data_IF_434266726568
#
_entry.id   IF_434266726568
#
_cell.length_a   1.000
_cell.length_b   1.000
_cell.length_c   1.000
_cell.angle_alpha   90.00
_cell.angle_beta   90.00
_cell.angle_gamma   90.00
#
_symmetry.space_group_name_H-M   'P 1'
#
loop_
_entity.id
_entity.type
_entity.pdbx_description
1 polymer ?
#
# COMPACT_ATOMS: atom_id res chain seq x y z
N UNK A 1 10.01 10.43 -4.39
CA UNK A 1 10.31 9.56 -5.39
C UNK A 1 11.65 10.09 -6.47
N UNK A 2 12.66 8.79 -6.98
CA UNK A 2 13.71 9.45 -7.61
C UNK A 2 14.19 9.96 -8.65
N UNK A 3 12.95 10.20 -9.46
CA UNK A 3 12.58 11.00 -10.46
C UNK A 3 13.17 10.24 -12.06
N UNK A 4 12.86 8.34 -11.85
CA UNK A 4 13.33 7.99 -13.35
C UNK A 4 11.99 7.58 -13.27
N UNK A 5 10.97 8.09 -13.71
CA UNK A 5 9.81 7.72 -14.46
C UNK A 5 9.89 7.49 -15.62
N UNK A 6 10.63 7.88 -16.37
CA UNK A 6 10.83 6.53 -17.67
C UNK A 6 11.27 4.94 -17.86
N UNK A 7 11.84 4.44 -16.59
CA UNK A 7 12.52 3.59 -16.16
C UNK A 7 10.80 2.71 -15.54
N UNK A 8 10.12 3.23 -15.35
CA UNK A 8 9.05 3.25 -14.41
C UNK A 8 8.07 3.03 -15.58
N UNK A 9 7.95 3.81 -16.41
CA UNK A 9 6.62 3.47 -17.73
C UNK A 9 6.89 2.44 -18.44
N UNK A 10 7.83 2.29 -18.59
CA UNK A 10 8.38 1.10 -19.63
C UNK A 10 7.79 -0.21 -19.10
N UNK A 11 7.17 -0.69 -17.53
CA UNK A 11 7.11 -1.75 -17.16
C UNK A 11 5.68 -1.69 -17.02
N UNK A 12 4.93 -0.83 -17.04
CA UNK A 12 3.50 -0.45 -16.82
C UNK A 12 2.74 -1.18 -18.34
N UNK A 13 3.28 -0.88 -19.23
CA UNK A 13 2.63 -1.66 -20.81
C UNK A 13 1.76 -3.12 -20.59
N UNK A 14 2.84 -3.75 -19.30
CA UNK A 14 1.81 -4.94 -18.82
C UNK A 14 0.64 -4.90 -18.88
N UNK A 15 0.21 -4.09 -17.90
CA UNK A 15 -1.39 -3.98 -17.58
C UNK A 15 -1.98 -3.73 -18.70
N UNK A 16 -1.45 -2.43 -19.65
CA UNK A 16 -2.00 -2.83 -21.36
C UNK A 16 -2.80 -3.95 -21.60
N UNK A 17 -1.66 -4.80 -21.76
CA UNK A 17 -1.56 -6.05 -22.49
C UNK A 17 -2.40 -7.22 -21.59
N UNK A 18 -2.46 -7.16 -20.05
CA UNK A 18 -3.10 -8.22 -19.58
C UNK A 18 -5.02 -7.47 -19.49
N UNK A 19 -5.20 -6.45 -19.70
CA UNK A 19 -6.49 -5.73 -19.42
C UNK A 19 -7.58 -6.83 -20.10
N UNK A 20 -7.69 -7.30 -20.86
CA UNK A 20 -8.66 -8.44 -21.52
C UNK A 20 -9.04 -9.31 -20.54
N UNK A 21 -7.43 -10.46 -20.52
CA UNK A 21 -7.62 -11.12 -19.31
C UNK A 21 -8.16 -11.04 -17.96
N UNK A 22 -8.31 -9.72 -17.81
CA UNK A 22 -8.16 -9.23 -16.17
C UNK A 22 -9.07 -9.18 -15.81
N UNK A 23 -10.33 -8.29 -17.12
CA UNK A 23 -11.87 -8.11 -17.19
C UNK A 23 -12.33 -9.46 -17.25
N UNK A 24 -12.18 -10.56 -18.23
CA UNK A 24 -12.90 -11.68 -18.11
C UNK A 24 -12.32 -12.49 -16.87
N UNK A 25 -11.93 -11.83 -16.32
CA UNK A 25 -11.44 -12.79 -14.58
C UNK A 25 -12.27 -11.72 -14.17
N UNK A 26 -12.68 -10.99 -13.59
CA UNK A 26 -13.83 -10.11 -13.12
C UNK A 26 -15.12 -10.47 -13.23
N UNK A 27 -15.44 -10.90 -14.47
CA UNK A 27 -16.50 -11.22 -14.99
C UNK A 27 -17.09 -12.62 -15.32
N UNK A 28 -16.34 -13.17 -15.25
CA UNK A 28 -16.00 -14.94 -14.69
C UNK A 28 -16.36 -15.06 -12.77
N UNK A 29 -15.99 -13.91 -11.90
CA UNK A 29 -16.28 -14.24 -10.72
C UNK A 29 -17.63 -12.98 -10.66
N UNK A 30 -18.18 -12.61 -11.27
CA UNK A 30 -19.82 -11.80 -11.24
C UNK A 30 -19.27 -10.34 -10.61
N UNK A 31 -17.66 -10.18 -10.93
CA UNK A 31 -17.63 -8.29 -10.94
C UNK A 31 -17.75 -7.73 -12.68
N UNK A 32 -17.62 -6.50 -12.31
CA UNK A 32 -17.37 -5.62 -13.42
C UNK A 32 -15.89 -5.06 -13.13
N UNK A 33 -15.52 -4.21 -14.54
CA UNK A 33 -14.20 -3.83 -14.12
C UNK A 33 -12.70 -4.95 -14.38
N UNK A 34 -12.17 -4.39 -14.52
CA UNK A 34 -10.82 -5.74 -14.18
C UNK A 34 -10.13 -6.14 -12.82
N UNK A 35 -10.21 -7.51 -12.65
CA UNK A 35 -9.27 -8.26 -11.42
C UNK A 35 -8.20 -7.92 -12.07
N UNK A 36 -6.72 -7.86 -10.74
CA UNK A 36 -5.93 -7.73 -11.12
C UNK A 36 -5.03 -8.78 -10.42
N UNK A 37 -4.72 -9.82 -10.98
CA UNK A 37 -3.88 -11.05 -10.23
C UNK A 37 -2.99 -10.09 -9.37
N UNK A 38 -2.57 -11.42 -8.31
CA UNK A 38 -1.46 -11.12 -7.19
C UNK A 38 0.09 -11.65 -7.35
N UNK A 39 -0.29 -12.72 -8.44
CA UNK A 39 1.16 -13.96 -8.18
C UNK A 39 0.32 -14.19 -9.57
N UNK A 40 1.13 -14.40 -10.97
CA UNK A 40 1.12 -13.92 -12.21
C UNK A 40 2.06 -14.90 -13.04
N UNK A 41 2.01 -15.21 -13.96
CA UNK A 41 3.05 -15.61 -15.17
C UNK A 41 2.78 -13.95 -16.17
N UNK A 42 3.60 -14.11 -17.21
CA UNK A 42 3.83 -12.67 -17.97
C UNK A 42 2.83 -12.48 -18.91
N UNK A 43 1.37 -13.26 -18.74
CA UNK A 43 0.35 -13.67 -19.68
C UNK A 43 -0.97 -12.68 -18.86
N UNK A 44 -0.40 -12.54 -17.50
CA UNK A 44 -1.39 -12.64 -16.57
C UNK A 44 -2.62 -13.34 -15.79
N UNK A 45 -2.30 -14.81 -15.94
CA UNK A 45 -3.14 -15.80 -15.44
C UNK A 45 -2.57 -15.59 -14.15
N UNK A 46 -3.42 -16.06 -13.19
CA UNK A 46 -3.10 -16.92 -11.73
C UNK A 46 -2.45 -17.69 -11.50
N UNK A 47 -1.23 -17.94 -11.24
CA UNK A 47 -0.63 -19.13 -10.70
C UNK A 47 -1.41 -19.73 -9.40
N UNK A 48 -1.10 -20.97 -9.19
CA UNK A 48 -1.79 -21.31 -7.91
C UNK A 48 -1.66 -20.76 -6.86
N UNK A 49 -2.38 -21.44 -6.38
CA UNK A 49 -1.84 -20.33 -4.78
C UNK A 49 -3.51 -20.82 -4.25
N UNK A 50 -3.55 -21.05 -2.74
CA UNK A 50 -4.89 -21.31 -1.87
C UNK A 50 -5.33 -20.39 -1.35
N UNK A 51 -4.71 -18.77 -1.43
CA UNK A 51 -5.11 -17.81 -0.44
C UNK A 51 -5.03 -16.48 -1.94
N UNK A 52 -4.48 -17.06 -3.11
CA UNK A 52 -4.30 -15.72 -4.09
C UNK A 52 -5.62 -14.80 -4.52
N UNK A 53 -6.14 -16.18 -4.92
CA UNK A 53 -7.40 -15.28 -5.51
C UNK A 53 -8.72 -14.95 -4.22
N UNK A 54 -8.11 -14.56 -3.06
CA UNK A 54 -8.95 -13.77 -1.96
C UNK A 54 -8.26 -12.13 -1.45
N UNK A 55 -6.96 -12.18 -2.00
CA UNK A 55 -6.06 -11.18 -1.99
C UNK A 55 -6.70 -9.63 -2.90
N UNK A 56 -7.01 -8.68 -2.16
CA UNK A 56 -7.42 -7.61 -3.28
C UNK A 56 -6.40 -6.26 -2.46
N UNK A 57 -5.47 -6.20 -1.82
CA UNK A 57 -4.44 -5.39 -1.92
C UNK A 57 -3.75 -4.97 -3.09
N UNK A 58 -3.63 -6.13 -4.30
CA UNK A 58 -2.92 -5.42 -4.97
C UNK A 58 -3.75 -4.41 -6.09
N UNK A 59 -5.46 -4.71 -6.27
CA UNK A 59 -6.36 -4.10 -6.82
C UNK A 59 -5.80 -3.12 -7.10
N UNK A 60 -5.25 -1.79 -6.10
CA UNK A 60 -5.70 -0.61 -6.59
C UNK A 60 -4.05 -0.15 -6.94
N UNK A 61 -3.33 -1.15 -7.40
CA UNK A 61 -1.96 -0.74 -7.54
C UNK A 61 -1.90 -0.25 -9.02
N UNK A 62 -2.12 -0.26 -9.65
CA UNK A 62 -2.92 0.83 -11.04
C UNK A 62 -2.62 2.14 -10.96
N UNK A 63 -3.67 2.20 -9.67
CA UNK A 63 -3.71 3.21 -9.23
C UNK A 63 -2.32 4.34 -9.06
N UNK A 64 -2.25 3.71 -8.27
CA UNK A 64 -0.56 3.95 -7.61
C UNK A 64 0.05 4.17 -8.27
N UNK A 65 0.54 3.35 -9.08
CA UNK A 65 1.72 3.93 -10.72
C UNK A 65 1.09 5.29 -11.41
N UNK A 66 -0.37 5.13 -11.90
CA UNK A 66 -0.61 6.50 -12.65
C UNK A 66 -0.65 7.26 -11.56
N UNK A 67 -0.62 7.67 -10.45
CA UNK A 67 0.00 8.94 -9.50
C UNK A 67 1.35 9.08 -9.88
N UNK A 68 2.44 7.60 -9.45
CA UNK A 68 3.72 8.22 -9.59
C UNK A 68 4.14 8.38 -11.12
N UNK A 69 3.37 8.21 -11.92
CA UNK A 69 4.01 8.38 -13.08
C UNK A 69 3.03 10.07 -13.66
N UNK A 70 1.90 10.74 -13.12
CA UNK A 70 1.35 12.28 -13.25
C UNK A 70 2.25 12.64 -12.69
N UNK A 71 3.11 12.72 -11.51
CA UNK A 71 3.82 12.92 -10.32
C UNK A 71 5.20 13.15 -11.41
N UNK A 72 5.68 12.43 -12.05
CA UNK A 72 7.07 11.97 -12.03
C UNK A 72 7.56 12.25 -13.90
N UNK A 73 6.37 12.24 -14.66
CA UNK A 73 6.51 12.69 -16.08
C UNK A 73 4.89 13.21 -16.30
N UNK A 74 4.70 14.60 -15.80
CA UNK A 74 2.51 14.97 -15.81
C UNK A 74 2.91 14.81 -17.88
N UNK A 75 3.92 14.88 -18.71
CA UNK A 75 3.26 14.62 -19.75
C UNK A 75 3.27 13.84 -20.78
N UNK A 76 3.52 12.72 -19.66
CA UNK A 76 3.50 11.23 -20.62
C UNK A 76 1.97 11.28 -21.53
N UNK A 77 2.06 10.60 -22.52
CA UNK A 77 1.23 10.14 -23.40
C UNK A 77 0.76 9.24 -23.13
N UNK A 78 1.97 8.06 -22.80
CA UNK A 78 1.59 7.12 -21.85
C UNK A 78 0.39 6.77 -20.97
N UNK A 79 0.62 8.02 -20.11
CA UNK A 79 -0.55 8.18 -18.88
C UNK A 79 -1.93 8.57 -19.09
N UNK A 80 -2.25 9.40 -20.87
CA UNK A 80 -3.58 8.98 -21.34
C UNK A 80 -3.98 7.81 -21.99
N UNK A 81 -3.03 7.35 -22.66
CA UNK A 81 -3.68 5.41 -22.81
C UNK A 81 -3.89 4.89 -21.48
N UNK A 82 -3.48 5.21 -20.46
CA UNK A 82 -3.71 4.13 -19.44
C UNK A 82 -5.49 4.80 -18.38
N UNK A 83 -6.10 5.62 -19.17
CA UNK A 83 -7.28 5.95 -19.19
C UNK A 83 -8.35 4.46 -18.74
N UNK A 84 -8.39 3.77 -19.48
CA UNK A 84 -9.18 2.53 -19.72
C UNK A 84 -8.82 1.62 -18.14
N UNK A 85 -7.18 1.37 -17.84
CA UNK A 85 -6.71 0.93 -16.87
C UNK A 85 -7.09 1.55 -15.51
N UNK A 86 -7.21 2.79 -15.21
CA UNK A 86 -7.82 3.49 -14.38
C UNK A 86 -9.43 3.16 -13.93
N UNK A 87 -10.32 3.29 -15.14
CA UNK A 87 -11.71 2.87 -15.12
C UNK A 87 -11.85 1.16 -14.71
N UNK A 88 -11.49 0.79 -15.61
CA UNK A 88 -11.52 -0.80 -14.63
C UNK A 88 -11.32 -1.06 -13.72
N UNK A 89 -10.08 -0.70 -13.16
CA UNK A 89 -9.50 -0.76 -11.74
C UNK A 89 -10.16 0.19 -10.43
N UNK A 90 -11.38 1.32 -10.87
CA UNK A 90 -12.07 1.83 -9.76
C UNK A 90 -13.46 1.06 -10.05
N UNK A 91 -13.52 0.39 -11.63
CA UNK A 91 -15.22 -0.05 -11.86
C UNK A 91 -15.31 -1.16 -11.12
N UNK A 92 -13.67 -2.52 -10.89
CA UNK A 92 -13.92 -3.62 -10.11
C UNK A 92 -13.96 -3.76 -8.89
N UNK A 93 -12.94 -2.26 -8.18
CA UNK A 93 -12.89 -1.82 -6.66
C UNK A 93 -14.46 -1.46 -6.17
N UNK A 94 -14.78 -1.01 -7.02
CA UNK A 94 -16.76 0.01 -6.43
C UNK A 94 -17.14 -1.40 -6.63
N UNK A 95 -17.37 -2.62 -7.32
CA UNK A 95 -18.37 -3.37 -7.66
C UNK A 95 -17.76 -4.90 -6.84
N UNK A 96 -16.19 -4.54 -6.06
CA UNK A 96 -16.11 -5.72 -5.11
C UNK A 96 -16.92 -5.61 -3.80
N UNK A 97 -16.73 -3.81 -3.29
CA UNK A 97 -16.89 -3.65 -1.77
C UNK A 97 -18.91 -4.13 -1.68
N UNK A 98 -19.21 -4.41 -0.64
CA UNK A 98 -20.60 -4.73 -0.10
C UNK A 98 -21.53 -3.74 0.79
N UNK A 99 -22.64 -3.44 -0.09
CA UNK A 99 -22.90 -2.07 1.19
C UNK A 99 -23.46 -3.05 2.50
N UNK A 100 -23.73 -2.95 3.52
CA UNK A 100 -24.03 -3.20 4.72
C UNK A 100 -25.12 -1.76 5.53
N UNK A 101 -26.48 -2.29 4.98
CA UNK A 101 -27.56 -1.92 5.49
C UNK A 101 -27.17 -1.21 7.13
N UNK A 102 -27.20 -1.89 7.98
CA UNK A 102 -26.84 -1.65 9.38
C UNK A 102 -25.91 -0.69 9.76
N UNK A 103 -25.01 -0.82 9.27
CA UNK A 103 -23.82 0.17 9.15
C UNK A 103 -23.84 1.78 8.39
N UNK A 104 -24.68 1.41 7.38
CA UNK A 104 -24.78 2.32 6.51
C UNK A 104 -23.35 2.66 5.93
N UNK A 105 -22.46 1.43 5.67
CA UNK A 105 -21.19 1.64 5.17
C UNK A 105 -21.08 0.72 3.90
N UNK A 106 -19.78 0.76 3.10
CA UNK A 106 -19.22 -0.25 2.38
C UNK A 106 -17.91 -1.12 3.00
N UNK A 107 -18.15 -2.38 3.27
CA UNK A 107 -17.50 -2.98 3.70
C UNK A 107 -16.73 -4.01 2.60
N UNK A 108 -15.52 -4.41 3.02
CA UNK A 108 -14.15 -5.32 2.71
C UNK A 108 -14.46 -6.66 3.03
N UNK A 109 -14.91 -7.72 2.66
CA UNK A 109 -14.91 -9.47 2.94
C UNK A 109 -15.73 -9.27 3.33
N UNK A 110 -16.59 -10.55 4.65
CA UNK A 110 -15.48 -11.69 4.18
C UNK A 110 -16.32 -12.21 2.51
N UNK A 111 -15.77 -12.91 1.89
CA UNK A 111 -14.66 -13.30 2.27
C UNK A 111 -13.21 -13.11 1.52
N UNK A 112 -12.13 -12.57 2.36
CA UNK A 112 -11.03 -11.31 1.95
C UNK A 112 -9.69 -12.35 2.56
N UNK A 113 -8.36 -11.85 2.31
CA UNK A 113 -7.46 -12.57 2.88
C UNK A 113 -6.46 -10.66 2.69
N UNK A 114 -6.03 -10.24 3.97
CA UNK A 114 -5.54 -9.09 4.46
C UNK A 114 -3.63 -8.76 3.83
N UNK A 115 -3.49 -7.92 3.75
CA UNK A 115 -2.13 -7.97 2.90
C UNK A 115 -0.73 -8.72 3.99
N UNK A 116 -1.30 -8.88 5.64
CA UNK A 116 -0.45 -9.95 6.35
C UNK A 116 -0.87 -10.83 6.05
N UNK A 117 -1.56 -11.57 5.25
CA UNK A 117 -2.00 -13.14 5.02
C UNK A 117 -2.00 -14.22 5.91
N UNK A 118 -2.28 -13.89 7.09
CA UNK A 118 -2.20 -14.79 8.54
C UNK A 118 -3.60 -14.69 9.00
N UNK A 119 -4.73 -14.13 7.90
CA UNK A 119 -6.00 -14.14 8.78
C UNK A 119 -6.78 -15.34 7.95
N UNK A 120 -7.85 -15.71 8.45
CA UNK A 120 -8.99 -16.65 8.38
C UNK A 120 -9.72 -15.80 6.97
N UNK A 121 -9.78 -16.26 5.87
CA UNK A 121 -10.53 -15.78 4.97
C UNK A 121 -11.83 -15.39 4.91
N UNK A 122 -12.44 -16.51 5.72
CA UNK A 122 -13.91 -16.65 5.86
C UNK A 122 -14.68 -15.32 6.78
N UNK A 123 -14.03 -15.50 8.29
CA UNK A 123 -14.00 -14.03 8.85
C UNK A 123 -13.17 -12.76 9.07
N UNK A 124 -12.20 -12.58 8.38
CA UNK A 124 -11.93 -11.60 7.92
C UNK A 124 -12.61 -10.25 7.57
N UNK A 125 -12.81 -8.88 7.91
CA UNK A 125 -13.46 -8.02 7.86
C UNK A 125 -13.11 -6.45 7.68
N UNK A 126 -12.80 -5.65 6.70
CA UNK A 126 -12.63 -4.76 6.67
C UNK A 126 -11.16 -4.21 6.96
N UNK A 127 -10.27 -5.06 6.49
CA UNK A 127 -8.69 -4.68 6.90
C UNK A 127 -8.59 -3.62 6.67
N UNK A 128 -7.41 -3.14 7.84
CA UNK A 128 -6.92 -1.72 7.62
C UNK A 128 -5.90 -1.32 6.59
N UNK A 129 -5.78 -2.16 6.08
CA UNK A 129 -4.60 -1.69 5.24
C UNK A 129 -4.87 -1.32 3.39
N UNK A 130 -6.26 -2.29 3.18
CA UNK A 130 -7.15 -2.38 1.66
C UNK A 130 -7.75 -1.16 2.62
N UNK A 131 -8.71 -1.02 3.32
CA UNK A 131 -9.71 0.32 3.33
C UNK A 131 -8.84 1.27 3.35
N UNK A 132 -7.70 1.94 3.62
CA UNK A 132 -6.71 2.83 3.11
C UNK A 132 -6.66 3.11 1.96
N UNK A 133 -6.50 2.23 1.72
CA UNK A 133 -5.49 1.91 0.11
C UNK A 133 -7.02 1.97 -0.87
N UNK A 134 -8.11 1.58 -0.63
CA UNK A 134 -9.35 1.81 -1.11
C UNK A 134 -9.52 2.91 -1.45
N UNK A 135 -9.94 3.61 -0.22
CA UNK A 135 -10.38 5.30 -0.12
C UNK A 135 -9.23 6.07 -0.95
N UNK A 136 -8.04 5.75 -0.94
CA UNK A 136 -6.60 6.54 -1.45
C UNK A 136 -6.74 6.12 -2.89
N UNK A 137 -6.94 5.02 -3.55
CA UNK A 137 -7.08 5.19 -4.54
C UNK A 137 -8.16 5.27 -5.40
N UNK A 138 -9.26 5.42 -4.91
CA UNK A 138 -10.85 6.22 -5.48
C UNK A 138 -10.67 7.38 -5.37
N UNK A 139 -9.23 8.23 -4.57
CA UNK A 139 -9.91 10.07 -4.50
C UNK A 139 -8.55 10.26 -5.19
N UNK A 140 -7.93 9.24 -6.10
CA UNK A 140 -6.97 9.74 -6.64
C UNK A 140 -6.89 9.61 -7.60
N UNK A 141 -7.58 8.19 -8.20
CA UNK A 141 -8.07 7.57 -9.51
C UNK A 141 -8.80 8.77 -9.82
N UNK A 142 -9.81 8.97 -9.26
CA UNK A 142 -11.10 9.95 -9.74
C UNK A 142 -10.66 11.45 -10.17
N UNK A 143 -9.69 11.80 -9.24
CA UNK A 143 -8.66 12.86 -9.73
C UNK A 143 -8.22 12.81 -10.79
N UNK A 144 -7.42 11.78 -11.25
CA UNK A 144 -6.78 11.20 -12.46
C UNK A 144 -7.93 11.48 -13.68
N UNK A 145 -8.80 10.58 -13.02
CA UNK A 145 -9.88 10.28 -14.46
C UNK A 145 -10.40 11.85 -15.30
N UNK A 146 -10.81 12.49 -14.03
CA UNK A 146 -10.99 14.04 -14.31
C UNK A 146 -10.23 14.86 -14.94
N UNK A 147 -8.88 14.78 -14.70
CA UNK A 147 -7.80 15.36 -15.34
C UNK A 147 -7.57 14.84 -17.03
N UNK A 148 -8.27 13.19 -17.25
CA UNK A 148 -8.16 13.23 -18.44
C UNK A 148 -9.17 13.41 -19.17
N UNK A 149 -10.35 14.44 -18.84
CA UNK A 149 -11.49 14.68 -19.14
C UNK A 149 -12.91 13.32 -19.12
N UNK A 150 -12.48 12.27 -18.62
CA UNK A 150 -13.69 11.59 -17.90
C UNK A 150 -14.37 12.07 -17.12
N UNK A 151 -15.84 11.60 -16.77
CA UNK A 151 -16.36 11.61 -16.05
C UNK A 151 -16.56 10.33 -15.06
N UNK A 152 -16.54 10.24 -14.13
CA UNK A 152 -16.10 9.29 -12.88
C UNK A 152 -17.54 8.79 -13.01
N UNK A 153 -17.83 7.67 -12.63
CA UNK A 153 -19.04 7.00 -12.00
C UNK A 153 -19.10 7.09 -10.89
N UNK A 154 -20.65 7.60 -10.65
CA UNK A 154 -21.28 8.14 -9.31
C UNK A 154 -21.14 7.15 -8.36
N UNK A 155 -20.66 6.04 -8.47
CA UNK A 155 -21.04 4.85 -7.85
C UNK A 155 -19.54 4.71 -7.10
N UNK A 156 -18.43 5.34 -7.76
CA UNK A 156 -17.48 5.18 -7.37
C UNK A 156 -16.83 6.28 -6.24
N UNK A 157 -17.39 7.35 -6.32
CA UNK A 157 -17.93 8.83 -5.64
C UNK A 157 -18.45 7.96 -4.22
N UNK A 158 -19.64 7.56 -4.22
CA UNK A 158 -20.34 6.60 -3.49
C UNK A 158 -19.56 6.04 -2.58
N UNK A 159 -19.10 4.83 -3.33
CA UNK A 159 -18.21 4.25 -2.47
C UNK A 159 -17.44 4.93 -1.84
N UNK A 160 -16.06 5.69 -2.06
CA UNK A 160 -15.10 6.71 -1.38
C UNK A 160 -16.01 7.05 -0.42
N UNK A 161 -16.82 7.77 -0.32
CA UNK A 161 -17.55 8.73 0.77
C UNK A 161 -18.07 7.80 1.87
N UNK A 162 -18.39 6.22 1.30
CA UNK A 162 -19.43 5.61 2.21
C UNK A 162 -18.37 4.30 2.79
N UNK A 163 -17.17 3.92 2.84
CA UNK A 163 -16.41 3.24 3.04
C UNK A 163 -15.85 3.25 4.56
N UNK A 164 -16.27 1.61 4.67
CA UNK A 164 -15.51 1.68 6.34
C UNK A 164 -14.70 2.33 7.32
N UNK A 165 -15.19 2.70 8.40
CA UNK A 165 -13.65 3.43 9.07
C UNK A 165 -13.07 2.30 9.15
N UNK A 166 -11.25 2.80 9.51
CA UNK A 166 -10.33 2.29 9.73
C UNK A 166 -10.44 1.41 11.43
N UNK A 167 -10.41 0.10 11.30
CA UNK A 167 -11.01 -0.74 12.46
C UNK A 167 -10.03 -0.01 13.75
N UNK A 168 -10.32 -0.01 14.85
CA UNK A 168 -10.04 0.64 16.43
C UNK A 168 -10.23 -0.56 17.50
N UNK A 169 -9.00 -0.84 18.30
CA UNK A 169 -9.82 -1.36 19.73
C UNK A 169 -8.44 -1.05 20.48
N UNK A 170 -8.92 -0.70 21.64
CA UNK A 170 -8.36 -0.42 22.83
C UNK A 170 -6.88 0.96 22.16
N UNK A 171 -7.88 1.63 21.60
CA UNK A 171 -7.16 3.19 21.46
C UNK A 171 -5.90 2.52 20.36
N UNK A 172 -5.95 1.63 20.16
CA UNK A 172 -4.84 1.65 18.68
C UNK A 172 -5.95 0.60 17.00
N UNK A 173 -5.14 0.82 15.96
CA UNK A 173 -5.54 0.73 14.95
C UNK A 173 -5.29 -0.87 14.65
N UNK A 174 -6.41 -1.61 14.43
CA UNK A 174 -6.34 -3.37 14.38
C UNK A 174 -6.17 -3.90 12.89
N UNK A 175 -5.60 -4.79 12.65
CA UNK A 175 -4.85 -5.76 11.43
C UNK A 175 -6.31 -5.48 10.38
N UNK A 176 -7.93 -6.02 11.21
CA UNK A 176 -8.85 -5.83 10.33
C UNK A 176 -9.81 -6.11 11.76
N UNK A 177 -11.28 -5.92 11.25
CA UNK A 177 -12.14 -5.12 12.18
C UNK A 177 -12.01 -6.30 13.33
N UNK A 178 -12.39 -7.66 13.04
CA UNK A 178 -12.48 -8.73 13.90
C UNK A 178 -11.33 -9.31 14.56
N UNK A 179 -10.27 -8.97 14.57
CA UNK A 179 -8.77 -8.95 14.81
C UNK A 179 -8.64 -8.25 16.32
N UNK A 180 -9.45 -8.55 17.37
CA UNK A 180 -9.17 -7.84 18.56
C UNK A 180 -8.13 -8.09 19.35
N UNK A 181 -7.28 -9.44 19.00
CA UNK A 181 -5.85 -9.93 19.53
C UNK A 181 -4.38 -9.42 18.57
N UNK A 182 -5.15 -8.57 17.46
CA UNK A 182 -4.41 -8.09 16.23
C UNK A 182 -2.58 -7.75 17.33
N UNK A 183 -2.60 -7.35 18.43
CA UNK A 183 -1.12 -7.03 19.38
C UNK A 183 -0.62 -8.07 19.79
N UNK A 184 -1.52 -9.29 20.10
CA UNK A 184 -1.06 -10.44 20.50
C UNK A 184 -0.80 -11.94 20.01
N UNK A 185 -1.54 -12.38 19.41
CA UNK A 185 -1.47 -13.49 18.83
C UNK A 185 -1.39 -13.40 17.25
N UNK A 186 -1.66 -12.47 16.48
CA UNK A 186 -1.37 -11.87 15.63
C UNK A 186 -0.64 -11.23 15.11
N UNK A 187 0.36 -10.45 16.47
CA UNK A 187 1.58 -9.84 15.90
C UNK A 187 2.90 -10.35 15.65
N UNK A 188 2.92 -10.71 14.27
CA UNK A 188 3.82 -11.42 13.02
C UNK A 188 3.33 -11.36 11.68
N UNK A 189 4.37 -11.12 10.65
CA UNK A 189 4.08 -10.72 9.71
C UNK A 189 4.09 -9.60 9.41
N UNK A 190 3.35 -9.01 8.45
CA UNK A 190 3.46 -7.37 8.06
C UNK A 190 2.16 -6.62 9.07
N UNK A 191 2.81 -5.53 9.78
CA UNK A 191 1.97 -4.63 10.77
C UNK A 191 1.55 -3.53 9.80
N UNK A 192 0.50 -4.29 9.15
CA UNK A 192 -0.44 -3.47 8.01
C UNK A 192 -0.78 -2.22 8.19
N UNK A 193 -1.78 -2.62 9.65
CA UNK A 193 -1.79 -1.17 9.84
C UNK A 193 -1.26 0.48 10.20
N UNK A 194 0.24 -0.43 9.87
CA UNK A 194 1.21 1.13 10.28
C UNK A 194 1.40 1.89 8.60
N UNK A 195 1.08 0.76 7.34
CA UNK A 195 1.27 1.24 6.28
C UNK A 195 0.29 2.14 5.46
N UNK A 196 -1.06 2.31 6.31
CA UNK A 196 -2.29 3.12 6.06
C UNK A 196 -1.25 4.84 5.89
N UNK A 197 -0.70 4.85 7.51
CA UNK A 197 0.07 6.24 7.21
C UNK A 197 1.43 6.63 6.49
N UNK A 198 2.13 5.34 6.21
CA UNK A 198 3.48 5.87 5.73
C UNK A 198 3.33 5.16 3.79
N UNK A 199 2.29 4.90 3.81
CA UNK A 199 1.86 5.14 1.96
C UNK A 199 1.01 6.05 1.98
N UNK A 200 -0.45 6.34 2.64
CA UNK A 200 -1.57 7.39 2.01
C UNK A 200 -1.70 8.57 2.90
N UNK A 201 -0.83 9.17 3.75
CA UNK A 201 -0.81 10.04 4.08
C UNK A 201 -1.50 10.10 5.24
N UNK A 202 -1.90 11.47 6.02
CA UNK A 202 -2.98 11.43 7.59
C UNK A 202 -4.11 11.36 7.05
N UNK A 203 -4.81 11.36 6.15
CA UNK A 203 -6.05 11.43 5.46
C UNK A 203 -7.21 10.25 5.93
N UNK A 204 -7.47 10.86 7.11
CA UNK A 204 -8.79 9.63 7.58
C UNK A 204 -7.89 9.00 8.75
N UNK A 205 -6.67 9.40 9.33
CA UNK A 205 -6.06 8.60 10.14
C UNK A 205 -5.85 9.72 11.54
N UNK A 206 -6.42 9.27 12.65
CA UNK A 206 -6.08 9.70 13.92
C UNK A 206 -4.42 9.65 14.01
N UNK A 207 -3.34 10.70 14.40
CA UNK A 207 -2.00 10.96 14.74
C UNK A 207 -2.14 10.39 15.76
N UNK A 208 -3.11 10.64 17.15
CA UNK A 208 -2.38 9.79 18.46
C UNK A 208 -2.65 8.48 18.51
N UNK A 209 -4.00 7.87 17.73
CA UNK A 209 -4.34 6.34 17.47
C UNK A 209 -3.07 5.63 16.94
N UNK A 210 -2.50 6.45 15.74
CA UNK A 210 -1.53 5.85 15.07
C UNK A 210 -0.47 5.53 15.57
N UNK A 211 0.22 7.02 16.29
CA UNK A 211 1.41 6.80 17.51
C UNK A 211 1.24 5.74 18.23
N UNK A 212 0.01 5.57 18.94
CA UNK A 212 -0.05 4.04 20.04
C UNK A 212 -0.19 3.10 19.14
N UNK A 213 -0.58 3.01 18.04
CA UNK A 213 -0.42 2.14 17.28
C UNK A 213 1.21 1.34 16.67
N UNK A 214 1.74 2.18 16.74
CA UNK A 214 3.43 2.08 16.19
C UNK A 214 4.19 1.82 17.52
N UNK A 215 3.98 2.63 18.51
CA UNK A 215 4.29 1.89 19.88
C UNK A 215 3.93 0.58 20.10
N UNK A 216 2.46 0.01 19.95
CA UNK A 216 2.21 -1.34 19.73
C UNK A 216 2.69 -2.44 19.15
N UNK A 217 3.31 -1.85 17.71
CA UNK A 217 4.06 -2.58 17.21
C UNK A 217 4.79 -2.91 17.73
N UNK A 218 5.99 -1.80 17.51
CA UNK A 218 7.21 -1.51 18.66
C UNK A 218 7.44 -2.83 19.89
N UNK A 219 6.30 -3.12 20.71
CA UNK A 219 6.24 -3.33 22.12
C UNK A 219 6.25 -5.02 21.51
N UNK A 220 5.23 -5.13 20.88
CA UNK A 220 4.32 -6.46 20.90
C UNK A 220 4.60 -7.38 19.44
N UNK A 221 5.60 -6.82 18.29
CA UNK A 221 5.86 -7.59 17.15
C UNK A 221 6.57 -8.23 16.98
N UNK A 222 6.78 -9.61 16.52
CA UNK A 222 8.31 -9.88 16.00
C UNK A 222 9.30 -9.90 15.16
N UNK A 223 9.71 -9.01 15.52
CA UNK A 223 10.67 -8.37 14.02
C UNK A 223 11.37 -9.27 13.37
N UNK A 224 11.33 -10.63 14.05
CA UNK A 224 11.87 -11.71 13.07
C UNK A 224 11.47 -12.49 12.20
N UNK A 225 10.27 -12.18 12.36
CA UNK A 225 9.06 -12.76 11.62
C UNK A 225 8.72 -11.90 10.50
N UNK A 226 9.25 -10.44 10.59
CA UNK A 226 9.10 -9.60 9.60
C UNK A 226 9.11 -9.75 8.03
N UNK A 227 9.01 -9.06 7.05
CA UNK A 227 9.65 -9.31 5.88
C UNK A 227 10.62 -8.02 5.67
N UNK A 228 11.20 -7.63 4.86
CA UNK A 228 12.13 -6.57 4.53
C UNK A 228 11.69 -5.52 4.35
N UNK A 229 10.66 -5.60 3.30
CA UNK A 229 9.77 -4.43 3.44
C UNK A 229 9.23 -3.49 4.02
N UNK A 230 8.85 -4.25 5.70
CA UNK A 230 8.22 -3.77 6.81
C UNK A 230 9.01 -2.47 7.61
N UNK A 231 10.15 -2.68 7.23
CA UNK A 231 11.12 -1.93 7.99
C UNK A 231 11.31 -0.98 7.88
N UNK A 232 11.23 -0.21 6.43
CA UNK A 232 10.97 1.13 5.82
C UNK A 232 9.89 1.10 5.50
N UNK A 233 8.78 0.80 5.80
CA UNK A 233 7.56 1.05 5.96
C UNK A 233 7.25 1.84 7.15
N UNK A 234 7.55 0.71 7.90
CA UNK A 234 7.36 1.39 9.73
C UNK A 234 8.19 2.79 9.83
N UNK A 235 9.44 2.99 9.29
CA UNK A 235 10.21 4.28 9.66
C UNK A 235 9.72 5.33 8.77
N UNK A 236 8.73 4.84 7.74
CA UNK A 236 8.27 5.96 7.04
C UNK A 236 7.00 6.43 7.66
N UNK A 237 5.91 5.45 8.39
CA UNK A 237 5.14 5.87 9.63
C UNK A 237 5.89 6.53 10.79
N UNK A 238 7.06 5.87 11.31
CA UNK A 238 7.62 7.07 12.34
C UNK A 238 7.65 8.08 11.94
N UNK A 239 8.32 8.22 10.74
CA UNK A 239 8.89 9.83 10.23
C UNK A 239 7.82 10.87 9.84
N UNK A 240 6.51 10.21 9.71
CA UNK A 240 5.39 10.83 9.79
C UNK A 240 4.85 11.33 10.64
N UNK A 241 4.70 10.42 11.55
CA UNK A 241 4.48 11.31 13.18
C UNK A 241 5.59 12.00 13.49
N UNK A 242 6.84 12.75 13.23
CA UNK A 242 7.82 13.07 13.96
C UNK A 242 8.54 12.64 14.82
N UNK A 243 8.72 11.44 14.37
CA UNK A 243 9.62 10.39 15.26
C UNK A 243 11.09 9.57 14.44
N UNK A 244 11.65 10.89 14.57
CA UNK A 244 12.71 11.15 13.27
C UNK A 244 13.55 9.94 13.68
N UNK A 245 14.41 10.38 14.89
CA UNK A 245 15.36 9.05 15.63
C UNK A 245 15.05 7.56 15.12
N UNK A 246 13.61 7.42 15.71
CA UNK A 246 13.17 6.36 15.34
C UNK A 246 13.01 5.72 14.21
N UNK A 247 12.61 6.16 12.95
CA UNK A 247 12.45 6.12 11.73
C UNK A 247 14.22 5.80 11.50
N UNK A 248 14.96 6.20 11.84
CA UNK A 248 16.35 5.94 11.13
C UNK A 248 16.64 4.46 12.18
N UNK A 249 16.41 4.73 13.51
CA UNK A 249 16.27 2.97 14.12
C UNK A 249 15.71 2.19 13.08
N UNK A 250 14.85 2.09 12.82
CA UNK A 250 13.72 1.08 11.69
C UNK A 250 14.54 0.29 10.49
N UNK A 251 15.03 1.83 9.77
CA UNK A 251 16.17 1.42 8.74
C UNK A 251 16.67 0.95 9.33
N UNK A 252 18.02 0.85 10.54
CA UNK A 252 18.66 0.31 10.62
C UNK A 252 18.71 -0.73 11.66
N UNK A 253 17.47 -1.37 11.33
CA UNK A 253 16.67 -2.14 12.58
C UNK A 253 18.14 -3.72 12.64
N UNK A 254 18.54 -4.50 13.78
CA UNK A 254 19.17 -5.73 13.53
C UNK A 254 18.00 -6.72 13.60
N UNK A 255 17.81 -6.80 12.51
CA UNK A 255 16.70 -8.16 12.17
C UNK A 255 17.34 -9.21 10.92
N UNK A 256 17.06 -9.98 10.89
CA UNK A 256 17.36 -10.69 9.74
C UNK A 256 17.06 -10.52 8.57
N UNK A 257 15.81 -10.37 8.93
CA UNK A 257 14.63 -9.58 7.75
C UNK A 257 15.16 -8.38 7.40
N UNK A 258 15.86 -7.64 7.92
CA UNK A 258 16.37 -6.11 7.45
C UNK A 258 17.75 -6.56 7.36
N UNK A 259 18.16 -7.77 6.85
CA UNK A 259 19.70 -7.77 6.38
C UNK A 259 20.15 -7.58 4.66
N UNK A 260 20.93 -6.73 4.52
CA UNK A 260 21.36 -6.65 3.14
C UNK A 260 22.79 -7.22 2.48
N UNK A 261 23.27 -7.79 1.94
CA UNK A 261 24.06 -8.80 1.85
C UNK A 261 25.14 -7.94 1.22
N UNK A 262 26.64 -8.30 0.63
CA UNK A 262 26.98 -7.20 0.35
C UNK A 262 27.32 -6.77 -0.98
N UNK A 263 26.50 -7.26 -2.00
CA UNK A 263 26.45 -6.67 -3.41
C UNK A 263 24.91 -6.20 -3.39
N UNK A 264 24.54 -5.19 -2.00
CA UNK A 264 23.42 -4.68 -1.67
C UNK A 264 22.03 -5.09 -2.00
N UNK A 265 21.77 -6.21 -2.07
CA UNK A 265 20.21 -7.31 -2.05
C UNK A 265 20.08 -6.94 -0.70
N UNK A 266 18.83 -6.54 -0.33
CA UNK A 266 17.66 -7.58 0.91
C UNK A 266 18.12 -9.07 1.15
N UNK A 267 17.67 -9.74 1.75
CA UNK A 267 17.53 -10.60 1.79
C UNK A 267 16.45 -11.30 2.67
N UNK A 268 16.05 -12.26 3.14
CA UNK A 268 14.95 -12.80 3.60
C UNK A 268 15.55 -14.09 4.81
N UNK A 269 16.46 -13.85 5.47
CA UNK A 269 16.89 -14.81 5.98
C UNK A 269 16.24 -15.29 7.42
N UNK A 270 16.47 -17.08 7.79
CA UNK A 270 17.33 -17.46 7.72
C UNK A 270 16.31 -18.12 6.00
N UNK A 271 15.36 -17.99 5.56
CA UNK A 271 14.70 -18.29 4.41
C UNK A 271 15.99 -18.75 3.19
N UNK A 272 16.57 -19.74 2.73
CA UNK A 272 17.39 -20.15 1.63
C UNK A 272 16.77 -19.93 0.53
N UNK A 273 16.26 -20.39 -0.09
CA UNK A 273 15.20 -20.06 -1.45
C UNK A 273 14.67 -18.66 -1.34
N UNK A 274 14.78 -17.56 -0.57
CA UNK A 274 14.66 -15.78 -0.46
C UNK A 274 16.30 -15.48 -0.48
N UNK A 275 17.33 -16.02 -1.20
CA UNK A 275 18.32 -14.82 -0.69
C UNK A 275 18.50 -13.71 -1.48
N UNK A 276 17.34 -13.10 -2.32
CA UNK A 276 17.22 -11.91 -2.93
C UNK A 276 15.81 -11.42 -2.84
N UNK A 277 15.16 -10.55 -2.12
CA UNK A 277 13.85 -10.19 -2.04
C UNK A 277 14.26 -8.75 -1.96
N UNK A 278 13.87 -8.60 -3.31
CA UNK A 278 13.67 -6.95 -3.83
C UNK A 278 12.77 -5.94 -3.71
N UNK A 279 11.82 -6.35 -2.88
CA UNK A 279 10.51 -5.81 -2.40
C UNK A 279 11.39 -4.60 -0.82
N UNK A 280 12.13 -5.45 -0.38
CA UNK A 280 13.27 -4.88 0.41
C UNK A 280 14.17 -3.35 0.07
N UNK A 281 14.36 -3.86 -1.05
CA UNK A 281 15.41 -2.80 -1.59
C UNK A 281 13.90 -1.67 -2.20
N UNK A 282 13.37 -1.88 -2.30
CA UNK A 282 12.81 -0.56 -3.10
C UNK A 282 11.64 -0.18 -2.64
N UNK A 283 11.11 -0.78 -1.30
CA UNK A 283 10.87 0.07 0.17
C UNK A 283 11.92 0.87 0.49
N UNK A 284 13.52 0.44 0.68
CA UNK A 284 14.12 1.10 1.47
C UNK A 284 14.35 2.37 0.71
N UNK A 285 14.80 2.63 -0.87
CA UNK A 285 14.40 3.42 -1.31
C UNK A 285 13.20 4.18 -1.30
N UNK A 286 11.82 3.78 -1.74
CA UNK A 286 10.86 4.70 -1.09
C UNK A 286 10.55 5.43 0.13
N UNK A 287 11.17 4.61 1.70
CA UNK A 287 11.23 5.15 2.45
C UNK A 287 12.54 6.71 2.47
N UNK A 288 13.21 6.52 1.54
CA UNK A 288 14.78 7.26 2.13
C UNK A 288 14.17 8.65 1.12
N UNK A 289 13.41 8.28 0.17
CA UNK A 289 13.04 9.61 -1.12
C UNK A 289 11.83 10.17 -0.17
N UNK A 290 10.79 9.48 0.71
CA UNK A 290 9.87 10.13 1.65
C UNK A 290 10.54 10.92 2.91
N UNK A 291 11.92 10.44 3.21
CA UNK A 291 12.19 11.05 3.88
C UNK A 291 12.99 11.95 4.05
N UNK A 292 13.69 12.61 2.87
CA UNK A 292 14.72 13.46 2.32
C UNK A 292 13.32 13.83 1.34
N UNK A 293 13.08 14.19 0.63
CA UNK A 293 12.20 14.68 -0.21
C UNK A 293 10.75 15.34 0.03
N UNK A 294 10.37 14.46 1.45
CA UNK A 294 8.69 14.88 2.34
C UNK A 294 7.73 14.70 1.12
N UNK A 295 6.57 15.30 1.85
CA UNK A 295 5.41 14.52 1.73
C UNK A 295 4.30 15.77 1.94
N UNK A 296 3.19 15.50 1.50
CA UNK A 296 2.20 17.18 1.61
C UNK A 296 2.20 17.34 2.87
N UNK A 297 2.08 18.66 3.04
CA UNK A 297 2.03 19.03 4.75
C UNK A 297 3.35 18.95 5.18
N UNK A 298 4.12 18.56 4.95
CA UNK A 298 6.00 18.71 5.28
C UNK A 298 6.62 19.70 5.44
N UNK A 299 7.21 19.95 5.98
CA UNK A 299 7.88 21.46 5.98
C UNK A 299 9.86 21.47 6.01
N UNK A 300 10.56 22.34 5.06
CA UNK A 300 11.60 22.58 5.10
C UNK A 300 12.15 21.01 4.74
N UNK A 301 13.47 20.71 4.56
CA UNK A 301 14.53 19.74 3.78
C UNK A 301 13.92 18.88 4.49
N UNK A 302 14.45 17.39 4.22
CA UNK A 302 14.68 16.50 4.63
C UNK A 302 13.52 16.19 6.01
N UNK A 303 12.17 16.46 5.95
CA UNK A 303 11.52 16.58 7.14
C UNK A 303 11.49 15.18 7.91
N UNK A 304 12.01 13.96 7.48
CA UNK A 304 11.90 12.63 8.00
C UNK A 304 13.11 12.34 9.07
N UNK A 305 14.09 13.39 8.53
CA UNK A 305 15.32 12.97 9.16
C UNK A 305 15.65 13.93 10.31
N UNK A 306 16.70 13.37 11.37
CA UNK A 306 16.86 14.21 12.54
C UNK A 306 17.64 15.42 12.38
N UNK A 307 17.08 16.40 13.13
CA UNK A 307 17.95 17.78 12.88
C UNK A 307 19.16 18.16 13.36
N UNK A 308 19.80 17.26 14.49
CA UNK A 308 20.52 17.18 14.56
C UNK A 308 21.77 15.55 14.56
N UNK A 309 23.44 15.47 13.92
CA UNK A 309 23.64 14.90 14.11
C UNK A 309 23.57 14.45 12.44
N UNK A 310 22.47 14.83 11.68
CA UNK A 310 22.60 14.61 10.28
C UNK A 310 22.62 16.10 9.05
N UNK A 311 23.60 15.89 8.30
CA UNK A 311 23.15 16.56 7.33
C UNK A 311 23.07 16.23 6.14
N UNK A 312 21.72 16.46 5.79
CA UNK A 312 21.16 15.72 4.48
C UNK A 312 21.10 16.61 3.57
N UNK A 313 21.62 16.19 2.18
CA UNK A 313 21.57 16.71 1.08
C UNK A 313 20.79 15.63 -0.04
N UNK A 314 19.74 16.37 -0.99
CA UNK A 314 18.54 15.37 -1.86
C UNK A 314 18.64 16.38 -3.38
N UNK A 315 18.44 15.55 -4.00
CA UNK A 315 18.09 16.55 -5.06
C UNK A 315 17.14 15.61 -6.05
N UNK A 316 16.51 16.28 -7.38
CA UNK A 316 15.72 14.95 -8.02
C UNK A 316 14.26 14.68 -7.37
N UNK A 317 14.51 14.93 -6.29
CA UNK A 317 13.18 13.62 -5.52
C UNK A 317 12.38 14.89 -5.60
N UNK A 318 10.89 13.84 -6.24
CA UNK A 318 9.60 14.33 -6.02
C UNK A 318 9.08 14.16 -4.80
N UNK A 319 7.99 14.80 -4.16
CA UNK A 319 7.60 14.85 -2.58
C UNK A 319 6.41 13.55 -3.05
N UNK A 320 5.98 13.26 -1.95
CA UNK A 320 5.01 12.06 -1.54
C UNK A 320 3.80 13.23 -1.26
N UNK A 321 2.39 12.38 -1.50
CA UNK A 321 1.08 13.07 -0.78
C UNK A 321 1.51 12.68 0.42
#
# INVERSE_FOLDING_TARGET
MFGQGSLFERSLSYYLSILPSATKRAEQQGYRGARWPKMTDPSGNDSPSSIGTLLIWQQPHPIFYASLLAKTNPHSEFLKAWKPIIDATLTFMADYVRWDEGRKAYVLGPPVIPVQENHDPETTLNPSFELSYFHWAFSEGIRLYREMGGEPDPKWIQVKEHLSPLPVGDGRYLAQENCSDTYGTYAFDHPSQLFNLSLFGIQGIDPAIMEASLEGVLKHWKLEELWGWDFPLMAMCAARLGRRELALDLLLADSPKNTYTPNGHNAQLPKADLPLYLPGNGSLLLALALMAGGWEGSVGPAPGFPEEGWVVQSEGLKRFW
#
